data_IF_995248272926
#
_entry.id   IF_995248272926
#
_cell.length_a   1.000
_cell.length_b   1.000
_cell.length_c   1.000
_cell.angle_alpha   90.00
_cell.angle_beta   90.00
_cell.angle_gamma   90.00
#
_symmetry.space_group_name_H-M   'P 1'
#
loop_
_entity.id
_entity.type
_entity.pdbx_description
1 polymer ?
#
# COMPACT_ATOMS: atom_id res chain seq x y z
N UNK A 1 5.79 17.38 -0.73
CA UNK A 1 4.10 17.02 -1.02
C UNK A 1 3.98 15.86 -0.37
N UNK A 2 2.07 16.08 0.46
CA UNK A 2 1.66 14.91 1.28
C UNK A 2 2.12 13.61 0.67
N UNK A 3 2.01 13.60 -0.87
CA UNK A 3 2.31 12.26 -1.71
C UNK A 3 3.95 11.62 -1.71
N UNK A 4 5.04 12.80 -1.33
CA UNK A 4 6.08 12.65 -0.98
C UNK A 4 6.64 11.79 0.20
N UNK A 5 5.59 12.70 1.56
CA UNK A 5 6.04 12.47 2.67
C UNK A 5 5.21 10.75 2.73
N UNK A 6 4.14 10.85 2.59
CA UNK A 6 3.59 9.04 2.10
C UNK A 6 4.77 8.32 1.87
N UNK A 7 5.39 8.54 0.57
CA UNK A 7 5.82 7.87 -0.20
C UNK A 7 7.60 7.51 0.73
N UNK A 8 8.12 8.43 1.36
CA UNK A 8 9.14 8.08 2.02
C UNK A 8 9.05 7.67 3.24
N UNK A 9 7.50 7.91 3.79
CA UNK A 9 7.93 7.47 5.11
C UNK A 9 7.30 6.13 5.14
N UNK A 10 6.27 5.44 3.99
CA UNK A 10 5.91 3.88 4.31
C UNK A 10 7.98 3.22 3.85
N UNK A 11 8.71 3.87 2.88
CA UNK A 11 9.36 2.85 2.73
C UNK A 11 11.06 2.90 3.24
N UNK A 12 10.85 4.15 3.58
CA UNK A 12 11.99 4.63 4.86
C UNK A 12 11.53 3.78 5.95
N UNK A 13 10.04 3.53 6.98
CA UNK A 13 10.19 3.52 8.28
C UNK A 13 9.13 2.49 8.14
N UNK A 14 8.20 1.84 7.41
CA UNK A 14 7.16 1.21 7.21
C UNK A 14 6.31 1.51 8.08
N UNK A 15 6.12 2.60 7.91
CA UNK A 15 4.59 2.86 8.70
C UNK A 15 3.30 3.06 7.32
N UNK A 16 2.26 2.46 7.72
CA UNK A 16 1.33 2.39 7.18
C UNK A 16 0.76 3.87 7.04
N UNK A 17 -0.38 4.60 5.79
CA UNK A 17 -0.60 5.22 5.67
C UNK A 17 -1.30 5.67 6.83
N UNK A 18 -2.34 5.34 7.76
CA UNK A 18 -3.01 5.73 8.79
C UNK A 18 -2.07 5.82 9.42
N UNK A 19 -1.27 5.10 9.93
CA UNK A 19 -0.65 5.56 11.17
C UNK A 19 0.45 6.55 10.95
N UNK A 20 0.93 7.21 9.58
CA UNK A 20 1.70 8.03 9.15
C UNK A 20 0.69 9.71 9.74
N UNK A 21 -0.74 9.09 9.14
CA UNK A 21 -2.15 10.47 9.52
C UNK A 21 -1.90 10.25 11.42
N UNK A 22 -2.07 9.44 11.72
CA UNK A 22 -2.20 9.32 13.48
C UNK A 22 -1.03 9.65 14.23
N UNK A 23 0.32 10.06 13.78
CA UNK A 23 1.48 10.63 14.17
C UNK A 23 1.04 12.12 13.95
N UNK A 24 0.84 12.33 12.66
CA UNK A 24 0.88 13.64 12.34
C UNK A 24 -0.40 14.59 13.45
N UNK A 25 -1.65 13.65 13.16
CA UNK A 25 -2.65 14.50 14.40
C UNK A 25 -1.81 14.63 15.46
N UNK A 26 -1.41 13.71 16.37
CA UNK A 26 -0.62 13.35 17.76
C UNK A 26 0.21 14.51 17.54
N UNK A 27 1.50 14.85 16.53
CA UNK A 27 2.10 16.41 17.04
C UNK A 27 1.13 17.42 16.52
N UNK A 28 0.26 17.39 15.97
CA UNK A 28 -0.56 18.70 15.54
C UNK A 28 -1.36 18.52 16.84
N UNK A 29 -1.50 17.72 17.88
CA UNK A 29 -2.29 18.07 19.23
C UNK A 29 -1.13 18.77 20.04
N UNK A 30 -0.04 18.03 19.91
CA UNK A 30 0.92 18.50 20.81
C UNK A 30 1.76 20.07 20.56
N UNK A 31 1.17 20.84 19.46
CA UNK A 31 1.14 22.43 18.85
C UNK A 31 2.78 21.97 17.87
N UNK A 32 3.37 21.11 17.85
CA UNK A 32 4.54 20.75 16.85
C UNK A 32 4.64 20.57 15.67
N UNK A 33 3.28 20.56 15.28
CA UNK A 33 3.31 20.22 13.85
C UNK A 33 1.86 21.16 13.32
N UNK A 34 1.35 22.21 11.90
CA UNK A 34 0.56 22.78 11.71
C UNK A 34 -0.44 21.66 11.19
N UNK A 35 -1.72 22.16 11.32
CA UNK A 35 -2.72 20.92 10.36
C UNK A 35 -2.21 19.87 9.29
N UNK A 36 -2.63 18.70 9.44
CA UNK A 36 -1.79 17.51 8.87
C UNK A 36 -2.94 17.05 7.87
N UNK A 37 -4.41 17.97 7.48
CA UNK A 37 -5.13 16.61 6.81
C UNK A 37 -5.13 18.63 5.76
N UNK A 38 -4.05 18.58 5.11
CA UNK A 38 -4.07 19.87 4.14
C UNK A 38 -3.47 19.10 2.66
N UNK A 39 -4.35 19.77 1.48
CA UNK A 39 -3.89 19.20 -0.01
C UNK A 39 -2.81 20.41 -0.45
N UNK A 40 -2.75 21.44 0.36
CA UNK A 40 -1.62 22.29 -0.18
C UNK A 40 -0.13 21.96 0.09
N UNK A 41 0.32 22.16 -0.47
CA UNK A 41 1.87 22.35 -0.88
C UNK A 41 2.78 23.85 -0.56
N UNK A 42 2.01 24.80 -0.50
CA UNK A 42 2.45 26.26 -0.06
C UNK A 42 1.73 26.74 1.00
N UNK A 43 2.48 27.80 0.96
CA UNK A 43 2.45 28.70 2.15
C UNK A 43 1.74 30.32 1.95
N UNK A 44 1.02 31.00 2.80
CA UNK A 44 0.95 32.83 1.94
C UNK A 44 1.77 33.11 2.30
N UNK A 45 1.75 34.20 1.72
CA UNK A 45 3.16 35.49 1.98
C UNK A 45 2.89 36.20 2.56
N UNK A 46 1.85 36.29 3.82
CA UNK A 46 1.93 36.41 5.37
C UNK A 46 2.99 36.34 6.26
N UNK A 47 2.90 34.38 5.99
CA UNK A 47 3.56 33.89 6.56
C UNK A 47 5.41 33.30 6.01
N UNK A 48 5.91 34.20 5.08
CA UNK A 48 6.89 34.25 5.16
C UNK A 48 8.29 34.82 6.38
N UNK A 49 8.03 35.77 6.96
CA UNK A 49 8.57 36.05 7.96
C UNK A 49 8.47 35.15 8.77
N UNK A 50 7.44 34.65 9.61
CA UNK A 50 7.35 33.97 10.55
C UNK A 50 8.03 32.45 10.08
N UNK A 51 8.05 31.80 8.32
CA UNK A 51 8.81 30.92 8.60
C UNK A 51 9.81 30.89 7.71
N UNK A 52 10.82 31.87 7.54
CA UNK A 52 12.22 32.22 7.33
C UNK A 52 12.58 32.28 9.09
N UNK A 53 12.30 32.78 9.89
CA UNK A 53 12.34 32.32 11.81
C UNK A 53 12.71 30.97 11.79
N UNK A 54 11.71 30.68 11.30
CA UNK A 54 11.52 28.97 11.37
C UNK A 54 12.46 27.99 11.15
N UNK A 55 12.61 28.26 9.84
CA UNK A 55 13.56 27.70 9.19
C UNK A 55 15.25 27.70 9.48
N UNK A 56 15.67 29.18 10.23
CA UNK A 56 17.01 29.83 11.28
C UNK A 56 17.10 28.73 11.87
N UNK A 57 15.81 29.08 12.71
CA UNK A 57 15.77 27.90 13.77
C UNK A 57 15.74 26.30 13.79
N UNK A 58 15.18 25.89 13.09
CA UNK A 58 15.54 24.76 12.53
C UNK A 58 17.05 23.77 11.97
N UNK A 59 17.58 25.20 11.11
CA UNK A 59 19.24 24.47 10.51
C UNK A 59 19.91 24.60 11.83
N UNK A 60 19.75 25.67 12.99
CA UNK A 60 20.16 25.56 14.11
C UNK A 60 20.37 24.75 15.05
N UNK A 61 18.93 23.54 15.53
CA UNK A 61 18.45 22.62 16.24
C UNK A 61 18.65 21.22 15.74
N UNK A 62 18.71 21.18 13.94
CA UNK A 62 18.23 19.76 13.43
C UNK A 62 20.41 19.39 13.20
N UNK A 63 20.95 18.28 13.77
CA UNK A 63 22.27 17.77 14.09
C UNK A 63 22.93 17.40 12.76
N UNK A 64 21.72 17.14 11.69
CA UNK A 64 22.19 16.80 10.07
C UNK A 64 22.35 18.06 9.25
N UNK A 65 22.14 19.31 9.97
CA UNK A 65 22.05 20.72 9.43
C UNK A 65 23.44 21.17 10.14
N UNK A 66 24.53 21.10 10.87
CA UNK A 66 25.46 21.47 11.17
C UNK A 66 26.58 21.17 10.24
N UNK A 67 26.94 22.77 9.97
CA UNK A 67 28.05 23.07 9.08
C UNK A 67 27.44 23.59 7.53
N UNK A 68 25.65 22.85 7.56
CA UNK A 68 25.36 23.68 6.44
C UNK A 68 25.12 24.52 6.15
N UNK A 69 25.50 25.44 4.80
CA UNK A 69 25.01 26.70 4.60
C UNK A 69 23.95 26.98 3.93
N UNK A 70 22.65 26.72 4.58
CA UNK A 70 21.31 26.95 3.69
C UNK A 70 21.23 28.40 3.54
N UNK A 71 20.74 28.43 2.09
CA UNK A 71 20.37 29.71 1.24
C UNK A 71 18.83 29.18 1.02
N UNK A 72 17.61 30.22 1.91
CA UNK A 72 16.57 29.75 1.69
C UNK A 72 15.87 30.32 1.35
N UNK A 73 15.52 29.89 -0.19
CA UNK A 73 14.38 30.39 -1.16
C UNK A 73 13.25 30.43 -0.93
N UNK A 74 12.61 31.31 -0.11
CA UNK A 74 10.58 31.22 0.13
C UNK A 74 9.73 31.52 -0.94
N UNK A 75 10.36 32.21 -2.00
CA UNK A 75 9.46 31.91 -3.43
C UNK A 75 9.14 30.61 -3.52
N UNK A 76 9.31 29.72 -3.78
CA UNK A 76 9.64 28.95 -4.37
C UNK A 76 8.31 27.78 -3.79
N UNK A 77 7.96 27.89 -2.22
CA UNK A 77 7.16 27.32 -1.67
C UNK A 77 6.20 28.66 -1.40
N UNK A 78 6.01 30.05 -1.69
CA UNK A 78 4.92 30.54 -1.45
C UNK A 78 3.86 31.05 -2.56
N UNK A 79 2.48 30.59 -2.52
CA UNK A 79 1.54 30.63 -3.54
C UNK A 79 0.28 31.17 -2.84
N UNK A 80 -0.29 32.29 -2.86
CA UNK A 80 -1.66 32.61 -2.48
C UNK A 80 -3.03 31.80 -2.78
N UNK A 81 -2.24 32.01 -4.27
CA UNK A 81 -3.38 31.16 -5.19
C UNK A 81 -3.67 29.81 -5.03
N UNK A 82 -2.67 28.82 -4.52
CA UNK A 82 -2.59 27.51 -4.45
C UNK A 82 -2.97 27.18 -2.70
N UNK A 83 -3.15 27.92 -1.93
CA UNK A 83 -3.70 27.84 -0.31
C UNK A 83 -5.00 28.21 -0.19
N UNK A 84 -5.87 27.20 0.31
CA UNK A 84 -7.57 27.58 0.10
C UNK A 84 -7.90 27.33 1.69
N UNK A 85 -7.81 26.05 2.31
CA UNK A 85 -8.36 26.23 3.64
C UNK A 85 -7.33 26.55 4.72
N UNK A 86 -5.91 25.23 4.14
CA UNK A 86 -5.06 25.42 4.74
C UNK A 86 -3.92 24.98 4.10
N UNK A 87 -2.71 25.56 4.65
CA UNK A 87 -1.82 26.20 4.10
C UNK A 87 -0.64 24.75 4.00
N UNK A 88 0.78 24.48 3.46
CA UNK A 88 1.48 22.94 3.97
C UNK A 88 1.62 23.01 5.05
N UNK A 89 1.99 21.78 5.72
CA UNK A 89 2.04 20.87 6.74
C UNK A 89 3.79 21.44 7.32
N UNK A 90 4.05 22.22 8.25
CA UNK A 90 5.18 23.12 8.92
C UNK A 90 5.69 22.41 10.24
N UNK A 91 6.94 22.59 10.90
CA UNK A 91 7.05 22.38 12.05
C UNK A 91 6.69 23.73 12.76
N UNK A 92 6.16 24.05 13.98
CA UNK A 92 5.72 25.27 14.60
C UNK A 92 7.34 25.22 15.39
N UNK A 93 7.07 26.62 15.38
CA UNK A 93 8.23 27.44 16.75
C UNK A 93 8.38 26.71 18.02
N UNK A 94 7.21 25.74 18.23
CA UNK A 94 7.46 25.39 20.03
C UNK A 94 8.13 24.03 19.56
N UNK A 95 8.53 23.57 18.40
CA UNK A 95 9.23 22.37 18.26
C UNK A 95 10.48 22.74 18.12
N UNK A 96 10.64 24.01 17.94
CA UNK A 96 12.70 24.65 17.40
C UNK A 96 12.75 25.06 18.70
N UNK A 97 12.04 25.00 20.03
CA UNK A 97 12.13 25.23 21.34
C UNK A 97 12.13 24.10 22.32
N UNK A 98 11.08 23.18 21.99
CA UNK A 98 11.63 21.99 22.61
C UNK A 98 12.49 20.56 22.14
N UNK A 99 12.38 20.90 20.60
CA UNK A 99 13.27 19.99 20.03
C UNK A 99 12.59 18.29 19.93
N UNK A 100 13.41 16.90 20.09
CA UNK A 100 12.42 15.84 20.29
C UNK A 100 12.23 15.09 21.59
N UNK A 101 13.32 16.15 22.80
CA UNK A 101 12.91 15.31 24.19
C UNK A 101 11.78 14.50 24.21
N UNK A 102 10.31 15.07 24.18
CA UNK A 102 8.95 14.25 24.56
C UNK A 102 8.52 13.71 23.52
N UNK A 103 9.01 13.49 22.36
CA UNK A 103 8.50 12.51 21.01
C UNK A 103 8.61 10.81 21.84
N UNK A 104 7.81 10.65 20.86
CA UNK A 104 8.08 9.01 20.53
C UNK A 104 8.95 8.75 19.38
N UNK A 105 9.50 7.49 19.11
CA UNK A 105 10.46 7.08 18.02
C UNK A 105 9.99 7.27 16.53
N UNK A 106 8.50 6.73 16.86
CA UNK A 106 7.82 7.28 15.41
C UNK A 106 7.58 8.14 14.90
N UNK A 107 6.92 9.70 16.36
CA UNK A 107 7.04 10.88 16.27
C UNK A 107 8.39 11.78 15.63
N UNK A 108 9.36 11.19 16.42
CA UNK A 108 10.74 11.61 16.29
C UNK A 108 10.86 11.18 14.35
N UNK A 109 10.74 10.15 14.07
CA UNK A 109 10.90 9.94 12.73
C UNK A 109 10.37 10.82 11.54
N UNK A 110 9.12 11.06 12.09
CA UNK A 110 7.67 11.74 11.61
C UNK A 110 8.68 13.26 11.65
N UNK A 111 8.73 13.85 12.51
CA UNK A 111 9.30 15.24 12.22
C UNK A 111 10.58 15.33 11.67
N UNK A 112 11.49 14.78 12.03
CA UNK A 112 12.86 14.55 11.23
C UNK A 112 12.66 14.94 9.56
N UNK A 113 11.54 13.92 9.03
CA UNK A 113 11.26 13.82 7.36
C UNK A 113 10.45 14.97 7.43
N UNK A 114 9.27 15.69 8.18
CA UNK A 114 8.89 16.90 8.01
C UNK A 114 9.67 18.00 7.77
N UNK A 115 10.57 18.29 8.65
CA UNK A 115 11.75 19.10 8.34
C UNK A 115 12.66 19.22 7.40
N UNK A 116 13.08 18.12 7.29
CA UNK A 116 14.07 17.96 6.09
C UNK A 116 13.09 18.09 4.70
N UNK A 117 11.98 18.04 4.63
CA UNK A 117 11.44 17.79 3.18
C UNK A 117 10.80 20.04 3.36
N UNK A 118 10.69 20.36 4.68
CA UNK A 118 10.69 21.73 4.45
C UNK A 118 11.64 22.43 3.87
N UNK A 119 13.50 22.14 4.49
CA UNK A 119 14.18 22.88 4.03
C UNK A 119 14.86 22.33 3.15
N UNK A 120 14.89 20.99 2.29
CA UNK A 120 14.69 20.38 0.96
C UNK A 120 14.08 21.93 -0.27
N UNK A 121 12.53 22.16 0.17
CA UNK A 121 11.54 22.93 -0.43
C UNK A 121 11.96 24.45 -0.87
N UNK A 122 12.92 24.82 0.16
CA UNK A 122 13.59 26.06 -0.24
C UNK A 122 14.90 26.19 -0.19
N UNK A 123 15.50 24.98 -0.40
CA UNK A 123 16.77 24.94 -1.11
C UNK A 123 17.24 25.11 -2.30
N UNK A 124 18.46 25.18 -3.05
CA UNK A 124 19.05 25.63 -4.33
C UNK A 124 17.98 24.32 -5.02
N UNK A 125 18.35 24.25 -6.10
CA UNK A 125 17.31 23.03 -6.72
C UNK A 125 19.10 22.17 -7.09
N UNK A 126 18.53 21.02 -7.59
CA UNK A 126 19.77 20.33 -8.13
C UNK A 126 19.71 20.36 -9.82
N UNK A 127 21.24 20.59 -9.78
CA UNK A 127 21.46 20.56 -11.28
C UNK A 127 22.23 20.14 -11.70
N UNK A 128 22.20 19.24 -13.28
CA UNK A 128 23.18 18.43 -13.66
C UNK A 128 23.13 18.50 -14.92
N UNK A 129 24.02 17.99 -15.51
CA UNK A 129 24.78 18.37 -17.26
C UNK A 129 24.04 16.29 -17.62
N UNK A 130 23.37 16.52 -18.47
CA UNK A 130 22.58 15.29 -19.09
C UNK A 130 22.97 15.24 -21.05
N UNK A 131 24.06 14.30 -21.20
CA UNK A 131 24.31 13.84 -21.92
C UNK A 131 23.89 12.61 -22.96
N UNK A 132 23.03 12.86 -24.24
CA UNK A 132 22.87 11.51 -24.56
C UNK A 132 23.57 11.05 -25.59
N UNK A 133 24.76 10.08 -25.65
CA UNK A 133 25.37 10.12 -27.19
C UNK A 133 24.37 9.06 -28.17
N UNK A 134 24.43 9.34 -29.39
CA UNK A 134 24.17 8.25 -30.32
C UNK A 134 25.44 7.35 -31.24
N UNK A 135 25.43 6.66 -31.26
CA UNK A 135 26.28 5.51 -32.04
C UNK A 135 25.79 5.31 -33.04
N UNK A 136 26.21 5.05 -34.49
CA UNK A 136 25.79 4.48 -35.52
C UNK A 136 26.74 3.26 -35.79
N UNK A 137 26.54 1.76 -35.96
CA UNK A 137 27.15 0.95 -36.35
C UNK A 137 26.39 -0.02 -37.29
N UNK A 138 27.22 -0.23 -38.49
CA UNK A 138 26.61 -0.78 -39.23
C UNK A 138 24.82 -0.50 -39.86
N UNK A 139 24.41 0.40 -39.55
CA UNK A 139 23.02 1.11 -39.73
C UNK A 139 22.18 0.80 -38.71
N UNK A 140 23.14 0.38 -37.72
CA UNK A 140 22.32 0.65 -36.27
C UNK A 140 22.24 1.25 -35.73
N UNK A 141 21.32 2.10 -34.42
CA UNK A 141 22.06 3.32 -33.56
C UNK A 141 21.60 2.68 -32.29
N UNK A 142 22.73 2.95 -31.63
CA UNK A 142 23.28 2.53 -30.04
C UNK A 142 23.07 3.88 -29.44
N UNK A 143 22.46 3.89 -28.09
CA UNK A 143 22.07 5.17 -27.36
C UNK A 143 23.16 4.95 -25.94
N UNK A 144 24.02 5.53 -25.38
CA UNK A 144 24.69 5.88 -24.24
C UNK A 144 24.02 7.66 -23.90
N UNK A 145 23.69 7.03 -22.21
CA UNK A 145 22.94 7.89 -21.59
C UNK A 145 23.94 8.36 -20.38
N UNK A 146 24.77 9.84 -20.02
CA UNK A 146 25.40 10.07 -18.94
C UNK A 146 25.29 11.44 -17.88
N UNK A 147 25.16 11.32 -17.02
CA UNK A 147 24.60 12.49 -16.07
C UNK A 147 25.91 13.05 -15.60
N UNK A 148 26.41 14.22 -15.07
CA UNK A 148 26.97 14.74 -14.67
C UNK A 148 26.38 16.15 -13.58
N UNK A 149 26.79 15.59 -12.23
CA UNK A 149 25.95 16.78 -11.02
C UNK A 149 27.15 17.85 -11.40
N UNK A 150 26.22 19.31 -11.55
CA UNK A 150 26.82 20.37 -10.74
C UNK A 150 26.65 21.12 -10.03
N UNK A 151 25.13 20.85 -9.28
CA UNK A 151 24.75 21.38 -8.07
C UNK A 151 24.02 20.10 -7.19
N UNK A 152 24.74 19.96 -6.20
CA UNK A 152 23.53 18.88 -4.97
C UNK A 152 22.47 19.53 -5.55
N UNK A 153 22.22 20.97 -4.51
CA UNK A 153 21.02 21.61 -4.43
C UNK A 153 20.70 21.03 -2.94
N UNK A 154 18.99 21.09 -2.79
CA UNK A 154 18.60 20.31 -2.05
C UNK A 154 18.56 18.40 -1.73
N UNK A 155 19.09 17.80 -3.03
CA UNK A 155 19.36 16.46 -2.48
C UNK A 155 20.84 16.56 -1.43
N UNK A 156 21.63 17.19 -1.14
CA UNK A 156 22.45 17.24 0.12
C UNK A 156 21.77 17.16 1.02
N UNK A 157 20.69 18.19 1.62
CA UNK A 157 19.83 17.85 2.61
C UNK A 157 18.93 16.48 3.14
N UNK A 158 18.57 15.98 1.86
CA UNK A 158 18.14 15.00 1.62
C UNK A 158 19.12 13.92 2.19
N UNK A 159 20.38 13.72 1.94
CA UNK A 159 21.12 12.89 1.97
C UNK A 159 21.64 12.95 3.26
N UNK A 160 21.82 14.11 4.12
CA UNK A 160 22.38 13.86 5.41
C UNK A 160 20.85 14.03 6.52
N UNK A 161 19.76 14.24 6.05
CA UNK A 161 18.73 13.74 6.82
C UNK A 161 18.37 11.88 6.73
N UNK A 162 18.99 11.63 5.73
CA UNK A 162 18.95 10.32 5.53
C UNK A 162 19.99 9.38 6.40
N UNK A 163 21.41 9.76 6.57
CA UNK A 163 22.52 9.36 7.10
C UNK A 163 22.06 9.65 8.51
N UNK A 164 21.50 10.62 9.05
CA UNK A 164 21.29 10.86 10.65
C UNK A 164 20.02 9.69 10.86
N UNK A 165 19.00 9.18 10.35
CA UNK A 165 18.14 8.24 10.22
C UNK A 165 18.65 7.00 10.02
N UNK A 166 19.97 6.82 10.18
CA UNK A 166 20.77 5.14 9.94
C UNK A 166 20.78 4.48 8.62
N UNK A 167 19.78 5.52 7.44
CA UNK A 167 19.71 4.65 6.15
C UNK A 167 20.40 4.91 5.44
N UNK A 168 20.60 3.49 4.61
CA UNK A 168 21.82 3.84 3.27
C UNK A 168 21.18 3.43 2.14
N UNK A 169 21.67 4.56 1.40
CA UNK A 169 21.18 4.57 -0.24
C UNK A 169 21.32 3.42 -0.83
N UNK A 170 20.26 2.42 -0.78
CA UNK A 170 20.66 1.16 -1.39
C UNK A 170 20.32 1.57 -2.99
N UNK A 171 19.58 2.75 -3.23
CA UNK A 171 18.69 2.62 -4.65
C UNK A 171 19.61 3.82 -5.34
N UNK A 172 20.97 4.18 -4.82
CA UNK A 172 21.80 5.14 -5.49
C UNK A 172 22.41 4.22 -6.53
N UNK A 173 21.59 4.18 -8.36
CA UNK A 173 22.78 3.59 -9.10
C UNK A 173 23.56 4.69 -9.37
N UNK A 174 24.68 3.85 -9.51
CA UNK A 174 25.49 5.11 -9.83
C UNK A 174 25.57 5.64 -10.86
N UNK A 175 26.15 7.00 -11.12
CA UNK A 175 25.63 7.82 -12.23
C UNK A 175 26.42 7.55 -13.28
N UNK A 176 26.22 7.12 -14.52
CA UNK A 176 27.05 6.57 -15.36
C UNK A 176 27.18 8.08 -16.09
N UNK A 177 28.64 8.39 -15.49
CA UNK A 177 29.53 9.33 -16.44
C UNK A 177 30.09 8.90 -17.65
N UNK A 178 29.42 9.83 -18.73
CA UNK A 178 30.07 9.73 -20.42
C UNK A 178 31.67 10.44 -20.47
N UNK A 179 32.58 9.96 -21.01
CA UNK A 179 33.82 10.52 -21.32
C UNK A 179 33.23 11.21 -22.35
N UNK A 180 34.55 12.69 -22.20
CA UNK A 180 33.94 14.04 -23.26
C UNK A 180 33.57 13.25 -24.76
N UNK A 181 32.77 13.35 -25.57
CA UNK A 181 32.60 13.18 -26.55
C UNK A 181 32.43 13.87 -27.76
N UNK A 182 32.66 13.78 -28.93
CA UNK A 182 32.84 14.85 -29.95
C UNK A 182 31.77 14.09 -31.18
N UNK A 183 31.39 15.11 -31.74
CA UNK A 183 30.63 14.89 -33.35
C UNK A 183 31.16 14.39 -34.31
N UNK A 184 30.91 13.26 -34.78
CA UNK A 184 31.52 12.69 -35.73
C UNK A 184 32.72 11.88 -35.41
N UNK A 185 32.93 11.64 -33.94
CA UNK A 185 33.75 11.04 -33.31
C UNK A 185 33.74 9.37 -33.81
N UNK A 186 35.04 8.48 -34.21
CA UNK A 186 34.89 7.35 -34.31
C UNK A 186 35.77 6.43 -33.68
N UNK A 187 35.01 5.31 -33.26
CA UNK A 187 35.49 4.05 -32.66
C UNK A 187 36.13 2.91 -33.11
N UNK A 188 37.24 2.69 -33.16
CA UNK A 188 37.56 1.49 -33.90
C UNK A 188 37.10 0.25 -33.04
N UNK A 189 37.13 -0.75 -33.74
CA UNK A 189 36.87 -2.57 -33.31
C UNK A 189 35.60 -2.25 -31.77
N UNK A 190 34.63 -1.58 -32.20
CA UNK A 190 33.47 -1.70 -30.95
C UNK A 190 33.27 -3.39 -31.00
N UNK A 191 32.96 -3.78 -29.49
CA UNK A 191 32.67 -5.18 -28.99
C UNK A 191 31.18 -4.54 -29.18
N UNK A 192 30.23 -5.29 -29.21
CA UNK A 192 29.07 -5.35 -29.20
C UNK A 192 28.27 -7.08 -28.56
N UNK A 193 28.03 -6.73 -27.28
CA UNK A 193 27.00 -7.66 -26.34
C UNK A 193 25.34 -7.65 -26.86
N UNK A 194 25.12 -8.96 -26.92
CA UNK A 194 23.36 -9.37 -27.18
C UNK A 194 23.26 -9.47 -25.47
N UNK A 195 22.27 -9.01 -25.02
CA UNK A 195 21.97 -9.08 -23.44
C UNK A 195 19.93 -9.62 -23.51
N UNK A 196 19.42 -10.74 -23.61
CA UNK A 196 18.18 -11.08 -24.03
C UNK A 196 17.31 -11.05 -22.54
N UNK A 197 16.18 -9.70 -22.66
CA UNK A 197 15.49 -9.07 -21.22
C UNK A 197 14.02 -9.67 -21.54
N UNK A 198 13.58 -9.81 -20.54
CA UNK A 198 11.89 -10.14 -20.47
C UNK A 198 11.66 -8.30 -19.80
N UNK A 199 10.53 -8.41 -20.83
CA UNK A 199 9.27 -6.89 -19.29
C UNK A 199 8.35 -7.77 -18.51
N UNK A 200 8.96 -6.97 -17.24
CA UNK A 200 7.80 -7.19 -16.34
C UNK A 200 6.68 -6.87 -16.09
N UNK A 201 6.01 -7.54 -15.43
CA UNK A 201 4.53 -6.65 -15.67
C UNK A 201 4.56 -6.06 -14.62
N UNK A 202 3.18 -5.08 -14.62
CA UNK A 202 3.38 -3.48 -13.58
C UNK A 202 3.64 -4.07 -12.19
N UNK A 203 4.46 -3.27 -11.51
CA UNK A 203 4.10 -3.43 -9.89
C UNK A 203 3.16 -3.52 -9.11
N UNK A 204 2.81 -3.71 -8.31
CA UNK A 204 1.79 -4.39 -7.29
C UNK A 204 1.83 -3.09 -6.97
N UNK A 205 0.77 -2.35 -6.61
CA UNK A 205 0.34 -1.06 -6.02
C UNK A 205 1.16 -0.86 -4.60
N UNK A 206 2.01 -0.57 -3.76
CA UNK A 206 1.76 -0.01 -1.91
C UNK A 206 0.94 1.26 -1.93
N UNK A 207 0.85 1.35 -0.77
CA UNK A 207 -0.38 1.91 -0.02
C UNK A 207 0.16 3.48 -0.76
N UNK A 208 1.37 3.68 -1.16
CA UNK A 208 1.26 5.29 -1.50
C UNK A 208 1.17 5.28 -2.85
N UNK A 209 1.58 4.35 -3.81
CA UNK A 209 1.20 4.26 -5.32
C UNK A 209 -0.20 4.36 -5.34
N UNK A 210 -0.90 3.22 -4.56
CA UNK A 210 -2.23 3.38 -4.32
C UNK A 210 -3.00 4.89 -4.04
N UNK A 211 -2.64 4.98 -2.89
CA UNK A 211 -2.74 7.04 -2.34
C UNK A 211 -2.58 7.90 -3.91
N UNK A 212 -1.15 7.65 -4.72
CA UNK A 212 -1.43 8.62 -5.34
C UNK A 212 -2.22 8.32 -6.99
N UNK A 213 -3.03 7.28 -7.00
CA UNK A 213 -3.34 6.81 -7.99
C UNK A 213 -5.25 7.14 -7.61
N UNK A 214 -5.28 7.01 -6.63
CA UNK A 214 -6.54 8.02 -5.87
C UNK A 214 -7.07 9.09 -6.29
N UNK A 215 -5.37 10.03 -6.22
CA UNK A 215 -5.63 11.09 -6.30
C UNK A 215 -5.77 11.82 -7.56
N UNK A 216 -5.02 11.20 -8.43
CA UNK A 216 -5.33 11.31 -9.72
C UNK A 216 -6.01 10.50 -10.42
N UNK A 217 -7.04 9.68 -9.59
CA UNK A 217 -8.43 9.20 -10.79
C UNK A 217 -9.35 10.43 -10.87
N UNK A 218 -9.81 9.68 -12.84
CA UNK A 218 -11.06 10.81 -12.83
C UNK A 218 -10.48 12.26 -13.55
N UNK A 219 -9.05 12.22 -13.26
CA UNK A 219 -8.26 13.70 -13.89
C UNK A 219 -8.51 14.04 -15.13
N UNK A 220 -8.54 12.64 -16.19
CA UNK A 220 -8.97 12.92 -17.77
C UNK A 220 -10.21 13.11 -18.37
N UNK A 221 -11.17 12.41 -17.50
CA UNK A 221 -12.27 12.64 -17.09
C UNK A 221 -12.92 13.73 -16.58
N UNK A 222 -12.59 14.36 -16.00
CA UNK A 222 -13.10 15.78 -15.29
C UNK A 222 -12.46 16.97 -15.88
N UNK A 223 -13.76 18.16 -16.16
CA UNK A 223 -13.27 19.34 -16.66
C UNK A 223 -11.95 20.08 -16.14
N UNK A 224 -11.55 20.91 -17.13
CA UNK A 224 -10.51 21.71 -16.68
C UNK A 224 -11.35 22.37 -15.14
N UNK A 225 -12.28 23.34 -15.10
CA UNK A 225 -12.53 24.30 -14.31
C UNK A 225 -13.54 23.32 -13.20
N UNK A 226 -14.12 22.45 -13.53
CA UNK A 226 -14.13 21.28 -12.31
C UNK A 226 -13.08 20.82 -11.28
N UNK A 227 -13.54 20.82 -9.60
CA UNK A 227 -12.53 20.38 -8.61
C UNK A 227 -11.76 18.87 -9.11
N UNK A 228 -10.75 18.86 -9.46
CA UNK A 228 -10.47 17.17 -9.72
C UNK A 228 -10.05 16.69 -8.15
N UNK A 229 -11.09 16.01 -7.24
CA UNK A 229 -10.49 15.74 -6.43
C UNK A 229 -9.72 14.21 -6.12
N UNK A 230 -10.31 13.44 -7.34
CA UNK A 230 -9.97 11.65 -7.24
C UNK A 230 -10.68 10.72 -6.54
N UNK A 231 -10.39 9.89 -5.96
CA UNK A 231 -11.26 9.32 -5.39
C UNK A 231 -10.88 9.22 -3.63
N UNK A 232 -12.07 10.05 -3.08
CA UNK A 232 -11.50 9.81 -1.62
C UNK A 232 -11.35 11.44 -1.51
N UNK A 233 -10.78 11.88 -0.02
CA UNK A 233 -10.06 13.14 -0.07
C UNK A 233 -8.94 12.93 1.01
N UNK A 234 -8.16 13.61 0.91
CA UNK A 234 -6.94 13.63 1.76
C UNK A 234 -7.09 13.45 2.84
N UNK A 235 -8.44 13.44 3.66
CA UNK A 235 -8.14 13.50 4.64
C UNK A 235 -9.29 11.40 4.99
N UNK A 236 -9.69 10.96 3.77
CA UNK A 236 -10.37 9.87 3.99
C UNK A 236 -9.88 8.23 3.26
N UNK A 237 -8.65 8.58 2.12
CA UNK A 237 -8.41 8.07 1.74
C UNK A 237 -7.89 6.49 2.15
N UNK A 238 -6.75 7.06 3.09
CA UNK A 238 -5.90 6.12 4.15
C UNK A 238 -7.11 5.13 5.09
N UNK A 239 -8.36 5.77 5.35
CA UNK A 239 -9.13 5.11 5.92
C UNK A 239 -9.91 4.22 5.23
N UNK A 240 -10.45 4.24 3.41
CA UNK A 240 -10.86 3.66 2.74
C UNK A 240 -9.87 2.20 2.36
N UNK A 241 -8.62 2.72 2.40
CA UNK A 241 -7.67 1.70 2.08
C UNK A 241 -7.62 0.67 3.60
N UNK A 242 -7.72 0.85 5.26
CA UNK A 242 -8.24 -0.13 5.88
C UNK A 242 -9.14 -0.59 5.97
N UNK A 243 -10.33 -0.48 5.42
CA UNK A 243 -12.01 -0.44 5.67
C UNK A 243 -11.90 -1.97 4.30
N UNK A 244 -10.95 -1.85 2.86
CA UNK A 244 -10.80 -2.92 2.14
C UNK A 244 -10.15 -3.72 3.19
N UNK A 245 -8.79 -3.45 3.58
CA UNK A 245 -8.21 -4.61 4.17
C UNK A 245 -8.98 -5.52 5.31
N UNK A 246 -9.86 -4.48 6.47
CA UNK A 246 -10.82 -4.85 7.73
C UNK A 246 -11.96 -5.34 6.69
N UNK A 247 -12.54 -5.90 5.71
CA UNK A 247 -13.48 -5.93 4.97
C UNK A 247 -12.85 -7.42 4.44
N UNK A 248 -11.42 -7.65 4.45
CA UNK A 248 -11.00 -9.27 3.75
C UNK A 248 -11.25 -8.91 2.16
N UNK A 249 -11.30 -7.77 1.11
CA UNK A 249 -10.85 -7.14 -0.42
C UNK A 249 -9.43 -7.12 -0.76
N UNK A 250 -8.45 -6.35 0.09
CA UNK A 250 -7.26 -6.60 -0.04
C UNK A 250 -6.61 -7.03 1.18
N UNK A 251 -5.05 -7.62 1.06
CA UNK A 251 -4.36 -7.62 2.16
C UNK A 251 -3.12 -7.39 1.54
N UNK A 252 -2.11 -7.19 3.11
CA UNK A 252 -1.09 -6.59 2.68
C UNK A 252 0.07 -7.78 3.08
N UNK A 253 0.74 -7.72 1.78
CA UNK A 253 2.35 -8.74 1.51
C UNK A 253 3.52 -7.65 1.63
N UNK A 254 3.97 -7.60 2.88
CA UNK A 254 5.38 -6.63 2.78
C UNK A 254 4.45 -5.22 2.96
N UNK A 255 5.42 -4.65 1.87
CA UNK A 255 5.12 -3.39 1.45
C UNK A 255 3.75 -2.92 0.33
N UNK A 256 3.56 -4.24 -0.20
CA UNK A 256 2.42 -4.63 -1.46
C UNK A 256 1.27 -4.93 -1.05
N UNK A 257 0.07 -4.11 -1.79
CA UNK A 257 -1.48 -4.28 -1.35
C UNK A 257 -1.93 -5.45 -2.74
N UNK A 258 -2.16 -6.53 -2.26
CA UNK A 258 -2.85 -7.07 -2.82
C UNK A 258 -4.02 -7.21 -3.25
N UNK A 259 -4.92 -7.45 -4.23
CA UNK A 259 -6.54 -7.76 -4.06
C UNK A 259 -6.54 -9.67 -3.63
N UNK A 260 -7.41 -9.97 -2.21
CA UNK A 260 -8.13 -10.88 -2.21
C UNK A 260 -8.94 -11.45 -3.60
N UNK A 261 -9.38 -12.55 -3.53
CA UNK A 261 -10.15 -13.63 -4.09
C UNK A 261 -11.33 -12.80 -4.41
N UNK A 262 -12.29 -12.71 -2.88
CA UNK A 262 -12.94 -12.18 -2.87
C UNK A 262 -13.09 -10.35 -3.34
N UNK A 263 -11.92 -10.00 -3.02
CA UNK A 263 -11.63 -8.70 -3.67
C UNK A 263 -12.02 -8.41 -5.50
N UNK A 264 -11.36 -9.54 -5.98
CA UNK A 264 -11.74 -9.51 -7.23
C UNK A 264 -13.32 -10.10 -7.64
N UNK A 265 -13.51 -10.89 -6.92
CA UNK A 265 -14.99 -11.94 -7.26
C UNK A 265 -15.86 -10.47 -6.65
N UNK A 266 -16.00 -9.69 -6.08
CA UNK A 266 -16.47 -8.14 -5.94
C UNK A 266 -16.63 -6.78 -6.70
N UNK A 267 -15.71 -6.93 -7.82
CA UNK A 267 -15.49 -6.03 -8.63
C UNK A 267 -16.17 -6.92 -10.09
N UNK A 268 -16.06 -8.22 -9.88
CA UNK A 268 -17.01 -8.95 -11.30
C UNK A 268 -18.21 -8.71 -10.98
N UNK A 269 -18.93 -8.58 -10.05
CA UNK A 269 -20.08 -8.88 -9.33
C UNK A 269 -20.54 -6.74 -10.03
N UNK A 270 -20.58 -6.25 -9.98
CA UNK A 270 -20.02 -4.60 -9.51
C UNK A 270 -20.76 -4.08 -11.22
N UNK A 271 -21.29 -2.85 -11.27
CA UNK A 271 -21.52 -2.62 -12.53
C UNK A 271 -20.34 -1.40 -12.67
N UNK A 272 -19.97 -1.08 -14.18
CA UNK A 272 -19.09 -0.86 -14.45
C UNK A 272 -19.20 1.04 -13.52
N UNK A 273 -20.52 1.09 -13.80
CA UNK A 273 -20.17 2.31 -13.33
C UNK A 273 -19.97 3.00 -12.09
N UNK A 274 -19.75 1.93 -10.82
CA UNK A 274 -18.87 1.49 -9.74
C UNK A 274 -17.85 1.21 -9.89
N UNK A 275 -17.27 0.41 -10.47
CA UNK A 275 -15.54 0.30 -11.10
C UNK A 275 -14.94 1.40 -11.42
N UNK A 276 -15.61 2.05 -12.16
CA UNK A 276 -14.75 3.35 -12.60
C UNK A 276 -14.74 4.87 -11.77
N UNK A 277 -13.72 5.20 -11.67
CA UNK A 277 -13.82 6.86 -11.49
C UNK A 277 -14.81 7.91 -11.89
N UNK A 278 -15.19 7.37 -13.32
CA UNK A 278 -15.88 8.22 -13.88
C UNK A 278 -17.31 8.79 -13.37
N UNK A 279 -17.82 8.13 -12.33
CA UNK A 279 -19.29 8.24 -11.59
C UNK A 279 -18.77 9.46 -10.60
N UNK A 280 -17.55 9.64 -9.69
CA UNK A 280 -17.39 10.39 -9.17
C UNK A 280 -16.77 12.21 -9.94
N UNK A 281 -16.17 11.79 -11.23
CA UNK A 281 -15.70 12.39 -11.85
C UNK A 281 -17.36 13.60 -12.33
N UNK A 282 -18.18 12.64 -12.50
CA UNK A 282 -19.55 13.40 -12.87
C UNK A 282 -20.07 13.87 -11.46
N UNK A 283 -20.39 13.50 -10.76
CA UNK A 283 -20.63 14.15 -9.02
C UNK A 283 -20.02 15.07 -9.27
N UNK A 284 -18.74 15.14 -9.06
CA UNK A 284 -18.02 16.44 -8.40
C UNK A 284 -18.16 17.88 -9.64
N UNK A 285 -18.47 16.98 -11.28
CA UNK A 285 -18.80 18.25 -12.09
C UNK A 285 -19.75 18.90 -11.83
N UNK A 286 -20.90 17.79 -11.38
CA UNK A 286 -22.22 18.45 -11.07
C UNK A 286 -22.16 19.69 -9.93
N UNK A 287 -21.56 18.96 -8.93
CA UNK A 287 -21.42 19.66 -7.38
C UNK A 287 -20.61 21.19 -7.79
N UNK A 288 -19.76 21.17 -8.48
CA UNK A 288 -19.63 21.95 -8.96
C UNK A 288 -20.44 23.49 -9.67
N UNK A 289 -21.48 22.60 -10.50
CA UNK A 289 -22.72 23.48 -11.15
C UNK A 289 -23.31 23.94 -10.09
N UNK A 290 -23.70 22.92 -9.40
CA UNK A 290 -24.60 23.30 -8.48
C UNK A 290 -23.56 24.95 -7.34
N UNK A 291 -22.46 25.09 -7.20
CA UNK A 291 -21.97 26.11 -6.21
C UNK A 291 -21.80 27.07 -7.22
N UNK A 292 -21.97 26.80 -8.50
CA UNK A 292 -22.00 28.30 -9.29
C UNK A 292 -23.19 28.66 -9.84
N UNK A 293 -24.14 28.05 -9.61
CA UNK A 293 -25.75 28.24 -9.77
C UNK A 293 -26.30 27.63 -11.23
N UNK A 294 -25.35 26.68 -11.88
CA UNK A 294 -25.68 26.15 -12.99
C UNK A 294 -26.29 24.77 -13.07
N UNK A 295 -26.32 24.13 -12.15
CA UNK A 295 -27.24 22.76 -11.72
C UNK A 295 -27.71 22.61 -10.52
N UNK A 296 -29.31 21.99 -10.48
CA UNK A 296 -30.41 21.62 -9.64
C UNK A 296 -29.69 21.06 -8.33
N UNK A 297 -29.58 20.89 -7.05
CA UNK A 297 -29.33 20.12 -6.08
C UNK A 297 -30.68 19.20 -6.16
N UNK A 298 -31.76 19.20 -6.27
CA UNK A 298 -32.85 18.55 -6.45
C UNK A 298 -32.93 17.45 -7.04
N UNK A 299 -32.20 18.16 -8.70
CA UNK A 299 -32.20 17.35 -9.14
C UNK A 299 -30.89 16.31 -9.19
N UNK A 300 -29.73 16.44 -8.40
CA UNK A 300 -28.99 16.09 -8.42
C UNK A 300 -29.03 15.00 -7.30
N UNK A 301 -29.88 15.05 -6.55
CA UNK A 301 -30.53 14.23 -5.34
C UNK A 301 -31.39 13.27 -5.82
N UNK A 302 -32.16 13.74 -6.38
CA UNK A 302 -33.07 12.35 -7.35
C UNK A 302 -32.13 11.65 -8.16
N UNK A 303 -31.27 11.85 -8.88
CA UNK A 303 -30.83 11.10 -9.34
C UNK A 303 -29.62 9.88 -8.65
N UNK A 304 -29.12 10.69 -7.22
CA UNK A 304 -28.70 9.50 -6.74
C UNK A 304 -29.23 8.32 -6.00
N UNK A 305 -30.52 9.28 -5.15
CA UNK A 305 -32.05 7.98 -4.99
C UNK A 305 -32.06 7.24 -6.31
N UNK A 306 -32.27 7.70 -7.29
CA UNK A 306 -32.57 6.70 -8.41
C UNK A 306 -31.89 5.61 -8.68
N UNK A 307 -30.39 6.15 -8.75
CA UNK A 307 -29.58 5.15 -9.01
C UNK A 307 -29.17 4.44 -7.45
N UNK A 308 -29.43 4.60 -6.19
CA UNK A 308 -29.28 3.60 -5.12
C UNK A 308 -30.37 2.95 -5.53
N UNK A 309 -31.86 3.49 -6.20
CA UNK A 309 -32.94 2.14 -5.72
C UNK A 309 -32.44 1.63 -6.89
N UNK A 310 -31.84 1.56 -8.35
CA UNK A 310 -31.80 0.45 -9.28
C UNK A 310 -30.52 0.08 -8.47
N UNK A 311 -30.04 0.34 -8.00
CA UNK A 311 -28.21 -0.69 -7.72
C UNK A 311 -29.30 -1.54 -6.48
N UNK A 312 -29.97 -1.13 -5.69
CA UNK A 312 -30.84 -2.36 -4.55
C UNK A 312 -31.75 -3.20 -5.58
N UNK A 313 -31.92 -2.69 -6.20
CA UNK A 313 -32.88 -3.68 -7.05
C UNK A 313 -32.48 -5.01 -7.91
N UNK A 314 -31.38 -4.54 -8.39
CA UNK A 314 -30.61 -5.54 -9.29
C UNK A 314 -29.77 -5.95 -8.14
N UNK A 315 -29.58 -6.10 -6.90
CA UNK A 315 -28.65 -6.79 -6.55
C UNK A 315 -29.49 -7.24 -5.33
N UNK A 316 -30.69 -6.80 -5.55
CA UNK A 316 -31.14 -7.72 -4.05
C UNK A 316 -31.64 -9.43 -4.41
N UNK A 317 -31.36 -9.75 -5.38
CA UNK A 317 -31.11 -10.90 -5.84
C UNK A 317 -30.10 -11.44 -6.70
N UNK A 318 -28.89 -12.07 -6.03
CA UNK A 318 -27.53 -12.44 -7.36
C UNK A 318 -27.81 -13.78 -7.63
N UNK A 319 -27.80 -13.62 -8.82
CA UNK A 319 -27.67 -14.99 -9.65
C UNK A 319 -26.85 -16.06 -9.31
N UNK A 320 -26.82 -17.44 -9.37
CA UNK A 320 -26.91 -18.49 -8.55
C UNK A 320 -25.23 -18.89 -8.99
N UNK A 321 -25.01 -18.10 -10.19
CA UNK A 321 -23.56 -18.04 -10.70
C UNK A 321 -22.30 -17.30 -10.04
N UNK A 322 -23.13 -16.01 -10.11
CA UNK A 322 -22.40 -15.09 -9.44
C UNK A 322 -22.38 -14.74 -7.89
N UNK A 323 -23.63 -16.04 -7.44
CA UNK A 323 -23.57 -16.23 -5.53
C UNK A 323 -22.39 -17.34 -5.70
N UNK A 324 -22.21 -18.58 -6.29
CA UNK A 324 -21.04 -19.52 -6.55
C UNK A 324 -19.30 -19.09 -6.43
N UNK A 325 -19.27 -17.53 -6.65
CA UNK A 325 -18.00 -16.63 -6.62
C UNK A 325 -17.49 -16.72 -5.53
N UNK A 326 -18.41 -16.69 -4.37
CA UNK A 326 -18.35 -16.25 -3.05
C UNK A 326 -17.96 -17.51 -2.31
N UNK A 327 -18.87 -18.48 -2.71
CA UNK A 327 -18.72 -19.86 -1.97
C UNK A 327 -17.72 -20.43 -1.66
N UNK A 328 -16.74 -20.59 -0.22
CA UNK A 328 -15.77 -20.75 0.15
C UNK A 328 -15.02 -22.00 -0.87
N UNK A 329 -14.17 -22.32 -2.12
CA UNK A 329 -13.99 -23.09 -2.46
C UNK A 329 -12.73 -24.23 -0.84
N UNK A 330 -13.88 -24.93 -0.53
CA UNK A 330 -13.72 -26.23 0.59
C UNK A 330 -12.40 -27.25 -0.15
N UNK A 331 -10.87 -26.51 0.04
CA UNK A 331 -10.14 -28.10 -0.49
C UNK A 331 -10.30 -29.39 0.21
N UNK A 332 -10.99 -30.47 -0.51
CA UNK A 332 -11.32 -32.00 0.04
C UNK A 332 -10.13 -32.30 0.51
N UNK A 333 -10.28 -32.90 1.91
CA UNK A 333 -9.20 -33.87 2.29
C UNK A 333 -9.22 -35.21 2.14
N UNK A 334 -10.13 -35.32 1.04
CA UNK A 334 -10.49 -36.60 0.97
C UNK A 334 -11.81 -36.87 0.62
N UNK A 335 -12.37 -38.78 0.20
CA UNK A 335 -13.43 -39.12 -0.02
C UNK A 335 -13.89 -39.59 1.31
N UNK A 336 -15.51 -39.51 1.29
CA UNK A 336 -16.08 -39.83 2.32
C UNK A 336 -16.73 -41.09 2.55
N UNK A 337 -15.90 -42.36 2.99
CA UNK A 337 -15.92 -43.72 3.17
C UNK A 337 -17.62 -44.48 3.49
N UNK A 338 -18.68 -43.89 3.62
CA UNK A 338 -19.94 -44.14 3.83
C UNK A 338 -20.51 -43.69 2.35
N UNK A 339 -20.43 -42.53 2.00
CA UNK A 339 -21.07 -42.32 0.91
C UNK A 339 -20.00 -41.82 -0.71
N UNK A 340 -18.94 -41.35 -0.25
CA UNK A 340 -18.33 -41.32 -1.85
C UNK A 340 -17.98 -39.64 -2.07
N UNK A 341 -18.89 -38.95 -1.07
CA UNK A 341 -18.72 -37.48 -0.87
C UNK A 341 -17.46 -37.01 -0.27
N UNK A 342 -17.11 -35.51 -0.98
CA UNK A 342 -15.83 -34.76 -0.21
C UNK A 342 -16.06 -34.53 1.19
N UNK A 343 -14.77 -34.83 1.44
CA UNK A 343 -14.55 -34.43 3.40
C UNK A 343 -13.72 -33.28 3.25
N UNK A 344 -14.50 -32.48 3.99
CA UNK A 344 -13.59 -30.87 4.45
C UNK A 344 -13.32 -30.88 5.69
N UNK A 345 -12.32 -29.96 5.98
CA UNK A 345 -11.80 -29.64 6.97
C UNK A 345 -12.61 -28.55 7.35
N UNK A 346 -13.41 -28.75 9.06
CA UNK A 346 -13.92 -27.43 9.91
C UNK A 346 -13.37 -26.98 11.01
N UNK A 347 -13.39 -26.07 11.67
CA UNK A 347 -13.17 -25.46 12.91
C UNK A 347 -12.24 -26.58 14.25
N UNK A 348 -13.63 -27.62 14.55
CA UNK A 348 -13.05 -28.68 14.89
C UNK A 348 -13.53 -30.00 14.45
N UNK A 349 -13.46 -30.24 13.46
CA UNK A 349 -13.78 -31.77 12.96
C UNK A 349 -13.45 -31.78 11.67
N UNK A 350 -13.31 -32.85 10.85
CA UNK A 350 -13.79 -32.89 9.80
C UNK A 350 -14.72 -33.94 9.03
N UNK A 351 -15.53 -33.10 8.23
CA UNK A 351 -16.98 -33.60 7.68
C UNK A 351 -17.74 -34.11 6.34
N UNK A 352 -18.09 -35.05 6.35
CA UNK A 352 -18.33 -34.99 5.00
C UNK A 352 -19.19 -33.77 4.41
N UNK A 353 -19.19 -33.57 3.03
CA UNK A 353 -19.86 -32.44 1.94
C UNK A 353 -21.13 -32.80 2.28
N UNK A 354 -21.65 -34.12 1.96
CA UNK A 354 -23.61 -34.17 2.03
C UNK A 354 -23.93 -34.32 3.22
N UNK A 355 -24.69 -33.44 3.37
CA UNK A 355 -25.67 -33.36 4.67
C UNK A 355 -26.46 -34.46 5.06
N UNK A 356 -26.91 -35.59 4.51
CA UNK A 356 -27.46 -36.23 5.02
C UNK A 356 -26.68 -37.18 5.37
N UNK A 357 -25.39 -37.50 4.91
CA UNK A 357 -24.45 -38.52 5.25
C UNK A 357 -23.90 -37.82 7.41
N UNK A 358 -23.42 -38.62 7.97
CA UNK A 358 -23.13 -38.53 9.02
C UNK A 358 -22.14 -38.66 9.84
N UNK A 359 -21.09 -39.09 8.41
CA UNK A 359 -19.41 -38.96 8.59
C UNK A 359 -19.32 -37.80 9.21
N UNK A 360 -18.34 -38.09 10.77
CA UNK A 360 -17.41 -37.10 11.13
C UNK A 360 -16.39 -37.67 12.06
N UNK A 361 -15.48 -36.85 11.67
CA UNK A 361 -14.40 -37.43 12.75
C UNK A 361 -13.80 -35.86 13.47
N UNK A 362 -13.57 -36.08 14.78
CA UNK A 362 -13.40 -35.10 15.56
C UNK A 362 -11.62 -34.84 15.94
N UNK A 363 -11.23 -33.44 15.47
CA UNK A 363 -9.97 -32.96 15.92
C UNK A 363 -9.58 -33.50 17.68
N UNK A 364 -10.12 -33.27 18.26
CA UNK A 364 -10.37 -33.99 19.59
C UNK A 364 -10.84 -35.21 20.16
N UNK A 365 -10.08 -36.24 19.21
CA UNK A 365 -10.91 -37.28 19.40
C UNK A 365 -9.70 -37.93 20.73
N UNK A 366 -10.39 -38.97 21.22
CA UNK A 366 -10.05 -39.51 22.46
C UNK A 366 -9.33 -40.50 22.25
N UNK A 367 -8.85 -41.18 21.52
CA UNK A 367 -8.20 -41.70 20.76
C UNK A 367 -6.39 -41.65 20.82
N UNK A 368 -6.58 -40.46 19.77
CA UNK A 368 -4.83 -39.50 19.73
C UNK A 368 -4.65 -38.50 20.78
N UNK A 369 -5.74 -38.47 21.86
CA UNK A 369 -5.61 -37.18 23.21
C UNK A 369 -4.62 -38.13 24.24
N UNK A 370 -5.61 -39.82 24.26
CA UNK A 370 -4.87 -40.85 25.17
C UNK A 370 -3.25 -40.85 24.63
N UNK A 371 -3.07 -40.96 23.02
CA UNK A 371 -1.75 -41.29 23.07
C UNK A 371 -0.83 -39.96 22.89
N UNK A 372 -1.32 -38.95 23.29
CA UNK A 372 -0.39 -37.73 23.50
C UNK A 372 -0.40 -37.33 21.55
N UNK A 373 -1.14 -37.22 20.88
CA UNK A 373 -0.77 -36.96 19.66
C UNK A 373 -2.23 -35.92 19.25
N UNK A 374 -1.72 -34.94 18.55
CA UNK A 374 -2.67 -34.16 17.76
C UNK A 374 -3.27 -34.95 16.61
N UNK A 375 -4.66 -34.91 16.46
CA UNK A 375 -5.24 -35.37 14.78
C UNK A 375 -5.43 -34.27 14.22
N UNK A 376 -4.44 -33.91 13.46
CA UNK A 376 -3.98 -33.00 12.21
C UNK A 376 -4.49 -33.49 10.56
N UNK A 377 -5.08 -32.41 9.55
CA UNK A 377 -5.30 -32.88 8.39
C UNK A 377 -4.19 -33.78 7.82
N UNK A 378 -3.56 -33.73 7.85
CA UNK A 378 -2.28 -34.95 7.32
C UNK A 378 -2.83 -36.32 7.53
N UNK A 379 -2.68 -36.68 9.16
CA UNK A 379 -3.32 -37.47 9.45
C UNK A 379 -5.17 -38.05 8.90
N UNK A 380 -6.11 -37.62 8.91
CA UNK A 380 -7.16 -37.70 8.70
C UNK A 380 -7.27 -37.31 7.10
N UNK A 381 -6.50 -36.76 5.91
CA UNK A 381 -6.21 -37.33 4.75
C UNK A 381 -5.52 -38.60 4.46
N UNK A 382 -4.75 -39.04 5.15
CA UNK A 382 -3.91 -39.92 4.94
C UNK A 382 -5.17 -41.13 5.54
N UNK A 383 -5.67 -41.13 6.28
CA UNK A 383 -6.76 -42.39 6.92
C UNK A 383 -8.11 -42.09 5.81
N UNK A 384 -8.32 -40.56 5.34
CA UNK A 384 -9.31 -40.67 4.32
C UNK A 384 -9.04 -41.92 2.88
N UNK A 385 -7.52 -41.39 2.70
CA UNK A 385 -7.03 -42.17 1.15
C UNK A 385 -7.00 -43.82 1.43
N UNK A 386 -5.97 -44.03 2.37
CA UNK A 386 -4.95 -45.53 2.30
C UNK A 386 -6.16 -46.14 3.26
N UNK A 387 -7.29 -45.67 4.62
CA UNK A 387 -7.79 -46.38 5.66
C UNK A 387 -6.92 -46.44 6.86
N UNK A 388 -5.37 -45.94 6.58
CA UNK A 388 -4.10 -46.26 7.49
C UNK A 388 -3.27 -45.58 7.51
N UNK A 389 -2.63 -44.84 8.67
CA UNK A 389 -1.81 -44.41 8.89
C UNK A 389 -0.51 -44.82 9.88
N UNK A 390 0.84 -44.58 9.51
CA UNK A 390 1.57 -44.56 10.34
C UNK A 390 1.79 -43.51 10.93
N UNK A 391 1.99 -43.43 12.35
CA UNK A 391 2.06 -42.64 13.06
C UNK A 391 3.50 -43.27 14.64
N UNK A 392 4.16 -41.88 15.00
CA UNK A 392 5.56 -42.84 15.53
C UNK A 392 6.01 -42.19 16.86
N UNK A 393 5.91 -42.01 17.67
CA UNK A 393 5.83 -42.10 19.50
C UNK A 393 4.83 -42.08 19.82
N UNK A 394 3.95 -42.93 19.72
CA UNK A 394 2.22 -42.73 20.19
C UNK A 394 2.85 -42.84 22.11
N UNK A 395 2.33 -42.33 23.08
CA UNK A 395 2.47 -42.60 23.97
C UNK A 395 1.28 -43.93 24.76
N UNK A 396 2.04 -45.03 25.36
CA UNK A 396 1.03 -45.96 25.83
C UNK A 396 0.29 -45.79 26.79
N UNK A 397 -0.95 -46.10 27.69
CA UNK A 397 -1.24 -45.56 28.94
C UNK A 397 -0.81 -46.70 29.80
N UNK A 398 -1.06 -48.14 29.40
CA UNK A 398 -0.30 -49.06 30.06
C UNK A 398 0.60 -49.37 30.50
N UNK A 399 2.10 -49.25 29.33
CA UNK A 399 3.29 -49.19 30.26
C UNK A 399 3.62 -47.76 29.76
N UNK A 400 3.22 -46.75 30.34
CA UNK A 400 3.99 -45.49 30.25
C UNK A 400 5.10 -45.09 29.22
N UNK A 401 5.44 -45.76 28.05
CA UNK A 401 6.20 -45.63 26.89
C UNK A 401 5.55 -45.63 25.73
N UNK A 402 6.75 -44.97 24.85
CA UNK A 402 6.30 -44.42 23.70
C UNK A 402 6.64 -45.65 22.53
N UNK A 403 5.43 -45.36 21.70
CA UNK A 403 5.68 -46.80 20.83
C UNK A 403 5.33 -46.30 19.63
N UNK A 404 5.72 -47.05 18.49
CA UNK A 404 5.39 -46.78 16.62
C UNK A 404 3.86 -47.49 16.05
N UNK A 405 2.80 -47.25 15.59
CA UNK A 405 2.37 -47.92 15.02
C UNK A 405 1.49 -47.40 14.20
N UNK A 406 0.10 -48.46 13.44
CA UNK A 406 -0.46 -47.93 12.51
C UNK A 406 -2.16 -47.99 12.94
N UNK A 407 -2.10 -46.72 12.99
CA UNK A 407 -3.80 -46.34 12.83
C UNK A 407 -4.55 -46.66 12.00
N UNK A 408 -5.83 -47.48 11.99
CA UNK A 408 -6.75 -47.55 11.32
C UNK A 408 -7.85 -46.88 11.12
N UNK A 409 -8.62 -46.94 10.24
CA UNK A 409 -9.97 -45.86 10.01
C UNK A 409 -10.85 -47.04 9.80
N UNK A 410 -11.64 -47.54 10.78
CA UNK A 410 -12.47 -48.30 11.77
C UNK A 410 -13.83 -47.93 11.38
N UNK A 411 -14.70 -47.20 9.99
CA UNK A 411 -16.01 -47.09 10.29
C UNK A 411 -17.22 -48.28 10.63
N UNK A 412 -17.78 -48.03 11.64
CA UNK A 412 -18.96 -48.98 11.73
C UNK A 412 -19.93 -48.47 11.15
N UNK A 413 -20.49 -47.42 10.47
CA UNK A 413 -21.74 -46.89 10.08
C UNK A 413 -22.33 -46.00 11.81
N UNK A 414 -21.85 -45.89 12.93
CA UNK A 414 -22.14 -45.88 14.01
C UNK A 414 -22.06 -44.18 14.21
N UNK A 415 -22.61 -43.23 14.66
CA UNK A 415 -22.86 -42.09 14.60
C UNK A 415 -21.17 -41.37 15.34
N UNK A 416 -20.36 -42.29 15.22
CA UNK A 416 -18.48 -41.92 15.75
C UNK A 416 -18.14 -42.58 14.45
N UNK A 417 -17.03 -42.46 14.14
CA UNK A 417 -15.98 -43.17 13.51
C UNK A 417 -15.04 -43.47 14.55
N UNK A 418 -14.80 -44.97 14.52
CA UNK A 418 -13.80 -45.37 15.39
C UNK A 418 -11.96 -45.57 14.92
#
# INVERSE_FOLDING_TARGET
SRRQRQMCIRDRYGFTAKQTLDYAQALYEKRLLTYPRTDSKYITSDMEGSTKELITGLCAALPFMQGVKLQADLARICDNSKVTDHHAILPTAEFVKTGFSSLAESEKKLMTLVCAKLLCAVAAPYEYEAVTAVFTCSGYAFTAKGRTTLCEGWREIERLSRAASGEQDEDAEPEAVLPPLAEGQTFENPAAEISERYTQPPKAYTEDTLLSAMENAGKEETPEDAERKGLGTTATRAGIIEKLISAGFAERKGKKLIPTKDGYNLVAILPESLTSPQLTAEWETRLTGIAKGSDSPADFMRGIEEMTAGLVKTYSAISEDKAKLFTPQREAIGTCPRCGAAVYEGKKNYYCSDRACSFVMWKNDLFFQQRKKTFTKAIAAALLKDGKVKIKGMYSTKTGKTFDGVVLLADTGGKYVN
#
